data_IF_297887304048
#
_entry.id   IF_297887304048
#
_cell.length_a   1.000
_cell.length_b   1.000
_cell.length_c   1.000
_cell.angle_alpha   90.00
_cell.angle_beta   90.00
_cell.angle_gamma   90.00
#
_symmetry.space_group_name_H-M   'P 1'
#
loop_
_entity.id
_entity.type
_entity.pdbx_description
1 polymer ?
#
# COMPACT_ATOMS: atom_id res chain seq x y z
N UNK A 1 7.02 23.57 -5.90
CA UNK A 1 6.91 21.89 -5.06
C UNK A 1 5.89 21.72 -6.12
N UNK A 2 6.38 20.55 -6.48
CA UNK A 2 5.05 19.60 -7.22
C UNK A 2 4.70 18.66 -6.61
N UNK A 3 3.55 18.48 -6.11
CA UNK A 3 2.66 16.97 -5.47
C UNK A 3 2.15 16.41 -6.41
N UNK A 4 3.02 14.47 -6.23
CA UNK A 4 2.09 13.81 -7.24
C UNK A 4 1.48 12.82 -6.33
N UNK A 5 0.69 11.92 -6.70
CA UNK A 5 -0.49 11.15 -6.59
C UNK A 5 -0.07 10.14 -6.53
N UNK A 6 0.09 9.69 -5.66
CA UNK A 6 0.53 7.84 -5.87
C UNK A 6 -0.16 6.58 -5.22
N UNK A 7 -0.67 5.74 -5.75
CA UNK A 7 -1.74 4.98 -5.02
C UNK A 7 -0.78 3.41 -4.61
N UNK A 8 -0.58 3.12 -3.58
CA UNK A 8 -0.05 2.22 -2.83
C UNK A 8 -1.38 1.48 -2.25
N UNK A 9 -1.50 0.15 -2.58
CA UNK A 9 -2.28 -0.79 -1.83
C UNK A 9 -3.75 -0.46 -1.93
N UNK A 10 -4.12 0.41 -2.50
CA UNK A 10 -5.51 0.77 -2.74
C UNK A 10 -5.61 2.07 -1.98
N UNK A 11 -4.60 2.60 -1.04
CA UNK A 11 -4.81 3.56 -0.84
C UNK A 11 -4.09 4.94 -1.18
N UNK A 12 -4.48 6.33 -1.44
CA UNK A 12 -3.87 7.55 -2.42
C UNK A 12 -2.72 8.22 -1.07
N UNK A 13 -1.59 8.47 -1.94
CA UNK A 13 -0.91 9.15 -1.04
C UNK A 13 -0.41 10.18 -2.06
N UNK A 14 -0.58 11.52 -1.66
CA UNK A 14 0.27 12.84 -2.10
C UNK A 14 1.32 12.86 -1.46
N UNK A 15 2.56 12.48 -2.01
CA UNK A 15 4.05 13.02 -1.81
C UNK A 15 4.46 13.97 -2.61
N UNK A 16 5.25 15.30 -2.22
CA UNK A 16 6.10 16.15 -2.42
C UNK A 16 7.20 15.93 -3.10
N UNK A 17 7.42 15.98 -4.44
CA UNK A 17 7.96 15.75 -5.64
C UNK A 17 9.42 16.89 -5.41
N UNK A 18 10.47 16.74 -6.13
CA UNK A 18 11.12 17.73 -6.94
C UNK A 18 11.37 17.27 -7.83
N UNK A 19 11.73 18.53 -9.07
CA UNK A 19 11.57 17.89 -10.64
C UNK A 19 12.84 17.35 -10.99
N UNK A 20 12.31 16.08 -11.32
CA UNK A 20 13.00 15.04 -11.76
C UNK A 20 13.06 13.95 -10.97
N UNK A 21 12.85 13.90 -10.28
CA UNK A 21 12.00 12.70 -8.95
C UNK A 21 11.14 11.74 -9.57
N UNK A 22 10.25 12.40 -10.17
CA UNK A 22 8.79 11.57 -10.16
C UNK A 22 8.80 10.35 -11.15
N UNK A 23 10.24 10.09 -11.89
CA UNK A 23 10.11 8.63 -12.26
C UNK A 23 10.37 7.65 -10.75
N UNK A 24 11.23 8.27 -9.95
CA UNK A 24 11.91 7.33 -9.08
C UNK A 24 10.33 7.31 -8.12
N UNK A 25 9.91 7.80 -7.81
CA UNK A 25 8.57 7.88 -6.95
C UNK A 25 7.36 6.96 -7.14
N UNK A 26 7.36 6.93 -8.51
CA UNK A 26 6.20 5.52 -9.65
C UNK A 26 6.58 4.82 -9.42
N UNK A 27 8.18 4.62 -9.44
CA UNK A 27 8.84 3.05 -9.83
C UNK A 27 8.94 2.24 -7.81
N UNK A 28 9.38 3.40 -6.93
CA UNK A 28 9.17 3.25 -5.87
C UNK A 28 7.50 2.69 -5.21
N UNK A 29 6.66 3.62 -5.75
CA UNK A 29 5.05 3.27 -5.29
C UNK A 29 4.65 1.94 -6.03
N UNK A 30 4.62 1.54 -6.89
CA UNK A 30 4.97 0.54 -7.78
C UNK A 30 5.37 -0.49 -6.55
N UNK A 31 6.12 -0.53 -6.15
CA UNK A 31 7.17 -1.47 -5.55
C UNK A 31 6.45 -1.91 -3.70
N UNK A 32 6.21 -1.23 -3.45
CA UNK A 32 5.33 -0.48 -2.51
C UNK A 32 3.76 -1.10 -2.18
N UNK A 33 3.59 -0.60 -3.96
CA UNK A 33 1.89 -1.37 -4.21
C UNK A 33 2.07 -2.93 -3.98
N UNK A 34 3.39 -3.71 -4.75
CA UNK A 34 3.22 -5.20 -4.64
C UNK A 34 3.21 -5.40 -3.43
N UNK A 35 4.10 -5.12 -2.07
CA UNK A 35 3.93 -5.44 -0.75
C UNK A 35 2.89 -5.42 -0.31
N UNK A 36 2.20 -4.19 -0.22
CA UNK A 36 0.73 -3.87 0.49
C UNK A 36 -0.07 -4.87 0.21
N UNK A 37 -0.46 -5.00 -1.45
CA UNK A 37 -1.39 -5.93 -2.14
C UNK A 37 -1.33 -7.28 -1.64
N UNK A 38 0.24 -7.89 -1.23
CA UNK A 38 0.35 -9.30 -0.59
C UNK A 38 0.30 -9.17 0.60
N UNK A 39 0.45 -8.11 1.42
CA UNK A 39 -0.12 -8.07 2.94
C UNK A 39 -1.62 -7.99 2.93
N UNK A 40 -2.50 -7.38 1.96
CA UNK A 40 -3.80 -6.84 2.21
C UNK A 40 -4.36 -8.90 1.80
N UNK A 41 -3.47 -9.41 0.51
CA UNK A 41 -4.26 -10.80 0.52
C UNK A 41 -3.79 -11.62 1.75
N UNK A 42 -2.88 -11.51 2.48
CA UNK A 42 -2.73 -12.23 3.76
C UNK A 42 -3.50 -11.69 4.78
N UNK A 43 -3.77 -10.78 5.15
CA UNK A 43 -4.62 -10.14 6.09
C UNK A 43 -6.45 -10.59 5.53
N UNK A 44 -6.79 -10.52 4.40
CA UNK A 44 -8.08 -10.81 4.06
C UNK A 44 -8.30 -12.59 3.79
N UNK A 45 -7.30 -12.95 4.30
CA UNK A 45 -7.41 -14.48 4.28
C UNK A 45 -7.96 -15.27 5.98
N UNK A 46 -7.75 -13.62 6.65
CA UNK A 46 -8.20 -14.19 8.29
C UNK A 46 -9.80 -14.23 8.45
N UNK A 47 -10.38 -15.55 8.02
CA UNK A 47 -11.62 -15.56 8.38
C UNK A 47 -12.27 -15.22 9.70
N UNK A 48 -12.97 -14.14 10.07
CA UNK A 48 -13.17 -13.42 11.28
C UNK A 48 -13.90 -14.60 12.23
N UNK A 49 -14.28 -16.03 11.48
CA UNK A 49 -14.55 -17.02 12.67
C UNK A 49 -13.72 -17.80 13.44
N UNK A 50 -12.13 -17.59 13.00
CA UNK A 50 -11.35 -18.17 13.82
C UNK A 50 -11.01 -17.27 15.03
N UNK A 51 -11.47 -15.77 14.99
CA UNK A 51 -10.60 -15.40 16.51
C UNK A 51 -12.27 -15.47 17.58
N UNK A 52 -12.68 -16.20 17.09
CA UNK A 52 -14.05 -16.79 18.55
C UNK A 52 -13.58 -17.57 18.90
N UNK A 53 -12.66 -18.65 18.11
CA UNK A 53 -12.41 -20.00 18.49
C UNK A 53 -10.83 -19.72 19.43
N UNK A 54 -10.22 -18.81 19.43
CA UNK A 54 -8.94 -18.71 20.51
C UNK A 54 -9.68 -17.66 21.56
N UNK A 55 -11.03 -17.37 22.01
CA UNK A 55 -11.14 -16.60 23.20
C UNK A 55 -12.14 -17.57 23.81
N UNK A 56 -12.73 -18.94 23.29
CA UNK A 56 -13.24 -20.06 24.21
C UNK A 56 -12.21 -21.02 24.87
#
# INVERSE_FOLDING_TARGET
>A
MADIKIEIGGREFEVACRDGEEHFLQSAAGMLDKEASALNDALGRMPETRMLLMAG
#
